data_IF_263060049184
#
_entry.id   IF_263060049184
#
_cell.length_a   1.000
_cell.length_b   1.000
_cell.length_c   1.000
_cell.angle_alpha   90.00
_cell.angle_beta   90.00
_cell.angle_gamma   90.00
#
_symmetry.space_group_name_H-M   'P 1'
#
loop_
_entity.id
_entity.type
_entity.pdbx_description
1 polymer ?
#
# COMPACT_ATOMS: atom_id res chain seq x y z
N UNK A 1 26.66 10.97 5.96
CA UNK A 1 25.91 10.18 6.07
C UNK A 1 24.98 10.56 5.23
N UNK A 2 23.77 9.52 4.83
CA UNK A 2 22.57 10.10 3.88
C UNK A 2 21.82 10.71 4.58
N UNK A 3 20.87 11.46 3.90
CA UNK A 3 19.68 12.03 4.96
C UNK A 3 19.76 13.12 5.63
N UNK A 4 21.24 13.61 5.59
CA UNK A 4 22.07 15.13 6.55
C UNK A 4 22.00 15.79 5.52
N UNK A 5 21.19 17.33 5.68
CA UNK A 5 21.47 18.45 4.81
C UNK A 5 22.76 19.31 5.78
N UNK A 6 23.53 18.50 6.49
CA UNK A 6 24.08 19.16 7.43
C UNK A 6 25.61 19.30 6.71
N UNK A 7 26.30 20.46 7.43
CA UNK A 7 27.67 20.41 7.30
C UNK A 7 28.63 19.24 6.41
N UNK A 8 29.04 19.01 5.52
CA UNK A 8 29.14 17.43 5.18
C UNK A 8 31.12 17.65 5.38
N UNK A 9 31.60 18.97 5.11
CA UNK A 9 32.95 19.45 4.88
C UNK A 9 33.38 20.32 5.40
N UNK A 10 34.27 20.72 6.11
CA UNK A 10 34.30 22.28 6.39
C UNK A 10 36.21 22.75 5.71
N UNK A 11 36.12 23.22 5.26
CA UNK A 11 36.96 23.58 4.33
C UNK A 11 38.05 24.99 4.89
N UNK A 12 38.94 24.89 5.13
CA UNK A 12 40.13 25.44 5.86
C UNK A 12 41.32 26.22 4.87
N UNK A 13 41.73 27.43 5.16
CA UNK A 13 42.48 27.69 4.47
C UNK A 13 42.91 29.02 5.42
N UNK A 14 44.43 29.54 5.16
CA UNK A 14 45.42 30.20 5.54
C UNK A 14 46.02 31.26 4.35
N UNK A 15 45.61 32.46 4.71
CA UNK A 15 46.54 33.93 3.87
C UNK A 15 47.71 34.27 4.85
N UNK A 16 48.77 34.36 4.26
CA UNK A 16 50.23 34.76 5.21
C UNK A 16 50.33 36.02 5.34
N UNK A 17 49.46 37.16 4.54
CA UNK A 17 49.26 38.46 4.85
C UNK A 17 47.93 38.55 6.12
N UNK A 18 47.25 37.63 6.03
CA UNK A 18 46.19 37.82 7.16
C UNK A 18 44.80 38.15 6.56
N UNK A 19 44.83 38.64 5.57
CA UNK A 19 43.83 38.60 4.43
C UNK A 19 42.24 37.58 4.70
N UNK A 20 41.35 37.65 4.37
CA UNK A 20 39.83 37.12 5.00
C UNK A 20 39.84 36.57 3.32
N UNK A 21 39.81 35.04 3.38
CA UNK A 21 40.07 34.08 2.56
C UNK A 21 38.09 34.04 2.47
N UNK A 22 37.92 33.27 0.67
CA UNK A 22 36.38 33.15 0.71
C UNK A 22 36.31 32.11 -0.07
N UNK A 23 35.41 30.90 0.28
CA UNK A 23 35.19 29.89 -0.36
C UNK A 23 34.40 29.78 -1.30
N UNK A 24 34.22 28.98 -2.50
CA UNK A 24 33.36 28.62 -3.78
C UNK A 24 33.35 27.24 -4.20
N UNK A 25 32.04 26.76 -4.75
CA UNK A 25 32.44 26.17 -5.49
C UNK A 25 32.84 26.06 -6.72
N UNK A 26 34.40 25.59 -7.59
CA UNK A 26 34.61 26.07 -9.05
C UNK A 26 34.44 24.62 -9.93
N UNK A 27 34.31 23.83 -9.42
CA UNK A 27 33.68 22.42 -10.31
C UNK A 27 33.23 21.58 -10.03
N UNK A 28 33.91 20.07 -10.77
CA UNK A 28 33.56 18.98 -10.56
C UNK A 28 32.03 18.32 -10.61
N UNK A 29 31.88 16.92 -11.44
CA UNK A 29 30.61 16.44 -11.87
C UNK A 29 29.22 16.52 -11.18
N UNK A 30 29.47 16.55 -9.56
CA UNK A 30 28.69 16.58 -8.79
C UNK A 30 28.58 18.08 -8.25
N UNK A 31 29.03 19.46 -8.74
CA UNK A 31 28.79 20.44 -8.08
C UNK A 31 27.53 20.79 -8.45
N UNK A 32 26.30 20.53 -8.92
CA UNK A 32 25.19 21.43 -9.22
C UNK A 32 24.61 20.60 -7.81
N UNK A 33 24.83 19.77 -7.19
CA UNK A 33 24.20 18.62 -6.17
C UNK A 33 24.81 19.26 -5.03
N UNK A 34 25.58 20.04 -4.49
CA UNK A 34 26.33 20.60 -3.09
C UNK A 34 26.04 22.05 -3.38
N UNK A 35 26.72 22.89 -2.26
CA UNK A 35 26.52 24.27 -2.17
C UNK A 35 27.74 24.64 -0.75
N UNK A 36 28.97 25.77 -0.74
CA UNK A 36 29.41 26.18 0.25
C UNK A 36 29.03 27.38 0.81
N UNK A 37 29.46 27.87 2.01
CA UNK A 37 29.11 28.97 2.81
C UNK A 37 30.61 29.95 1.92
N UNK A 38 30.65 31.15 2.67
CA UNK A 38 31.50 31.87 2.21
C UNK A 38 32.84 31.23 3.01
N UNK A 39 32.33 30.99 4.04
CA UNK A 39 33.54 30.56 5.33
C UNK A 39 33.73 28.80 5.79
N UNK A 40 33.40 28.47 4.25
CA UNK A 40 33.71 27.21 3.86
C UNK A 40 32.97 25.80 4.63
N UNK A 41 31.80 26.24 5.03
CA UNK A 41 30.96 25.26 5.00
C UNK A 41 30.36 24.29 3.96
N UNK A 42 30.69 23.29 3.58
CA UNK A 42 30.44 22.59 2.44
C UNK A 42 29.04 21.76 2.80
N UNK A 43 27.93 21.52 2.20
CA UNK A 43 26.69 20.99 2.32
C UNK A 43 26.31 20.30 1.00
N UNK A 44 25.11 19.22 1.00
CA UNK A 44 24.46 19.20 0.07
C UNK A 44 23.18 20.25 -0.09
N UNK A 45 22.60 20.13 -1.33
CA UNK A 45 21.70 21.08 -1.78
C UNK A 45 20.16 20.45 -1.42
N UNK A 46 19.82 18.98 -1.30
CA UNK A 46 19.00 18.30 -1.35
C UNK A 46 19.87 17.26 -0.16
N UNK A 47 18.81 16.33 0.89
CA UNK A 47 19.89 15.97 1.24
C UNK A 47 20.11 13.97 0.46
N UNK A 48 21.49 13.57 0.60
CA UNK A 48 21.66 12.59 -0.53
C UNK A 48 21.24 11.52 0.17
N UNK A 49 20.37 10.28 -0.75
CA UNK A 49 19.93 8.97 -0.64
C UNK A 49 20.75 7.66 -1.08
N UNK A 50 21.18 7.08 -0.43
CA UNK A 50 22.40 5.97 -0.59
C UNK A 50 21.75 5.01 -1.69
N UNK A 51 20.12 4.23 -1.69
CA UNK A 51 19.45 3.98 -2.68
C UNK A 51 19.40 4.40 -4.15
N UNK A 52 19.10 5.47 -3.59
CA UNK A 52 18.83 6.47 -5.39
C UNK A 52 20.07 7.50 -5.29
N UNK A 53 20.66 7.43 -5.87
CA UNK A 53 22.24 7.99 -5.95
C UNK A 53 22.18 9.31 -6.84
N UNK A 54 22.16 10.01 -6.88
CA UNK A 54 22.04 11.72 -7.56
C UNK A 54 23.46 11.71 -8.16
N UNK A 55 24.40 11.47 -7.72
CA UNK A 55 25.39 11.25 -8.33
C UNK A 55 25.89 11.17 -9.64
N UNK A 56 26.92 12.13 -10.69
CA UNK A 56 26.94 11.89 -12.01
C UNK A 56 27.22 10.24 -12.39
N UNK A 57 27.35 9.37 -11.85
CA UNK A 57 27.83 7.80 -12.63
C UNK A 57 26.92 6.83 -11.29
N UNK A 58 26.72 7.65 -10.26
CA UNK A 58 25.57 6.43 -9.08
C UNK A 58 26.26 5.34 -8.41
N UNK A 59 27.60 5.92 -8.01
CA UNK A 59 28.74 5.31 -6.97
C UNK A 59 28.55 5.75 -5.60
N UNK A 60 27.62 6.51 -5.76
CA UNK A 60 27.49 7.30 -3.87
C UNK A 60 28.59 8.24 -3.41
N UNK A 61 29.43 8.46 -4.49
CA UNK A 61 30.90 9.75 -3.97
C UNK A 61 30.68 10.30 -5.01
N UNK A 62 30.13 12.06 -4.42
CA UNK A 62 30.44 13.20 -5.08
C UNK A 62 31.39 14.02 -5.24
N UNK A 63 31.66 14.06 -6.29
CA UNK A 63 33.16 14.46 -6.39
C UNK A 63 32.69 16.41 -6.79
N UNK A 64 33.75 17.27 -5.59
CA UNK A 64 33.46 18.87 -5.71
C UNK A 64 35.45 19.22 -6.00
N UNK A 65 34.90 20.25 -7.14
CA UNK A 65 36.59 21.31 -6.94
C UNK A 65 36.01 22.41 -6.27
N UNK A 66 36.86 22.80 -4.84
CA UNK A 66 36.36 23.75 -4.16
C UNK A 66 37.57 24.66 -4.62
N UNK A 67 36.90 25.87 -4.56
CA UNK A 67 37.89 27.34 -4.99
C UNK A 67 38.07 28.33 -3.06
N UNK A 68 39.22 28.63 -2.86
CA UNK A 68 39.08 29.49 -2.04
C UNK A 68 40.17 31.45 -2.78
N UNK A 69 39.91 32.33 -1.82
CA UNK A 69 40.61 33.30 -2.63
C UNK A 69 40.42 34.30 -1.85
N UNK A 70 41.55 34.97 -1.56
CA UNK A 70 41.43 36.67 -0.83
C UNK A 70 41.73 37.98 -1.62
N UNK A 71 41.18 37.46 -3.35
CA UNK A 71 40.55 38.38 -4.09
C UNK A 71 41.85 38.69 -4.91
N UNK A 72 43.10 38.71 -4.58
CA UNK A 72 44.44 38.46 -5.19
C UNK A 72 45.14 37.05 -5.85
N UNK A 73 44.98 36.28 -5.03
CA UNK A 73 45.26 34.58 -5.08
C UNK A 73 44.30 34.14 -4.86
N UNK A 74 44.27 32.68 -5.64
CA UNK A 74 43.49 31.61 -5.12
C UNK A 74 44.04 30.39 -5.46
N UNK A 75 43.70 29.38 -4.33
CA UNK A 75 43.86 27.96 -4.63
C UNK A 75 42.64 27.00 -4.72
N UNK A 76 42.67 26.28 -5.39
CA UNK A 76 41.89 24.94 -5.70
C UNK A 76 41.82 23.08 -4.76
N UNK A 77 41.03 23.01 -4.06
CA UNK A 77 41.19 21.64 -3.43
C UNK A 77 39.93 20.43 -4.48
N UNK A 78 40.60 19.01 -4.76
CA UNK A 78 39.10 18.52 -5.08
C UNK A 78 38.86 17.67 -3.97
N UNK A 79 37.60 17.67 -3.40
CA UNK A 79 37.31 16.88 -2.58
C UNK A 79 35.59 15.94 -3.01
N UNK A 80 36.28 14.80 -2.61
CA UNK A 80 35.13 13.59 -2.56
C UNK A 80 34.43 13.17 -1.33
N UNK A 81 32.96 13.30 -1.45
CA UNK A 81 32.10 13.00 0.01
C UNK A 81 31.20 11.77 -0.38
N UNK A 82 31.81 10.78 0.27
CA UNK A 82 31.01 9.32 0.04
C UNK A 82 30.20 9.29 0.85
N UNK A 83 28.59 9.46 0.07
CA UNK A 83 27.64 8.94 0.99
C UNK A 83 27.79 7.31 1.22
N UNK A 84 27.34 7.03 2.61
CA UNK A 84 27.67 5.86 3.13
C UNK A 84 26.01 5.32 3.36
N UNK A 85 25.99 3.98 3.04
CA UNK A 85 24.47 3.66 3.56
C UNK A 85 24.29 3.13 4.88
N UNK A 86 23.08 3.41 5.49
CA UNK A 86 22.73 3.12 6.73
C UNK A 86 21.69 1.71 6.45
N UNK A 87 22.40 0.83 6.71
CA UNK A 87 22.22 -0.08 6.62
C UNK A 87 21.48 -0.85 7.37
N UNK A 88 20.09 -1.40 6.81
CA UNK A 88 19.21 -2.40 7.92
C UNK A 88 19.30 -2.50 10.18
N UNK A 89 18.14 -2.19 10.13
CA UNK A 89 18.35 -2.09 12.06
C UNK A 89 16.94 -0.83 12.59
N UNK A 90 17.52 0.31 11.87
CA UNK A 90 17.22 1.45 12.38
C UNK A 90 15.33 1.55 12.09
N UNK A 91 14.74 0.27 12.40
CA UNK A 91 13.12 0.32 12.85
C UNK A 91 13.03 -0.44 14.01
N UNK A 92 11.77 -0.31 14.60
CA UNK A 92 11.31 -1.26 15.75
C UNK A 92 9.76 -1.21 15.11
N UNK A 93 8.71 -2.65 16.09
CA UNK A 93 7.65 -2.78 15.73
C UNK A 93 7.02 -2.59 16.50
N UNK A 94 6.52 -1.62 17.18
CA UNK A 94 5.56 -0.85 18.44
C UNK A 94 4.54 -1.45 18.41
N UNK A 95 3.90 -1.97 19.25
CA UNK A 95 2.15 -2.38 19.44
C UNK A 95 1.90 -1.05 20.39
N UNK A 96 1.04 -0.53 19.35
CA UNK A 96 0.13 0.98 19.43
C UNK A 96 -1.32 0.56 20.31
N UNK A 97 -2.02 -0.36 19.64
CA UNK A 97 -3.58 -0.80 20.61
C UNK A 97 -3.65 -2.38 20.33
N UNK A 98 -4.61 -2.54 21.35
CA UNK A 98 -5.17 -4.49 21.64
C UNK A 98 -6.40 -4.17 21.82
N UNK A 99 -6.79 -5.21 22.07
CA UNK A 99 -8.19 -6.11 22.50
C UNK A 99 -8.99 -5.34 21.58
N UNK A 100 -8.55 -5.23 20.49
CA UNK A 100 -9.68 -4.99 18.88
C UNK A 100 -10.22 -6.69 18.65
N UNK A 101 -11.50 -6.79 18.95
CA UNK A 101 -12.10 -7.84 18.03
C UNK A 101 -11.90 -8.52 16.53
N UNK A 102 -11.25 -9.18 16.06
CA UNK A 102 -10.40 -9.35 14.70
C UNK A 102 -10.88 -8.38 13.64
N UNK A 103 -9.78 -7.39 14.60
CA UNK A 103 -9.47 -5.93 13.14
C UNK A 103 -8.90 -6.66 11.91
N UNK A 104 -9.49 -5.92 10.92
CA UNK A 104 -9.29 -6.46 9.32
C UNK A 104 -8.66 -5.87 8.58
N UNK A 105 -9.12 -4.04 8.85
CA UNK A 105 -8.71 -3.29 7.96
C UNK A 105 -8.07 -2.03 8.73
N UNK A 106 -6.97 -1.07 8.43
CA UNK A 106 -6.55 0.19 9.03
C UNK A 106 -6.59 1.32 7.92
N UNK A 107 -7.27 2.45 7.70
CA UNK A 107 -6.76 3.68 7.20
C UNK A 107 -6.51 4.64 7.78
N UNK A 108 -6.13 5.47 7.45
CA UNK A 108 -6.04 6.68 8.30
C UNK A 108 -7.00 7.59 8.12
N UNK A 109 -7.57 8.52 9.09
CA UNK A 109 -8.50 10.00 9.25
C UNK A 109 -7.44 10.83 8.46
N UNK A 110 -8.27 12.12 7.85
CA UNK A 110 -7.64 12.47 6.84
C UNK A 110 -7.62 14.20 7.82
N UNK A 111 -7.97 13.85 8.76
CA UNK A 111 -7.79 15.56 9.65
C UNK A 111 -6.49 15.86 9.87
N UNK A 112 -5.99 15.61 9.61
CA UNK A 112 -4.40 16.05 9.88
C UNK A 112 -3.70 15.84 11.64
N UNK A 113 -4.69 14.78 12.07
CA UNK A 113 -4.63 14.19 13.93
C UNK A 113 -3.48 13.21 14.01
N UNK A 114 -2.83 12.43 12.68
CA UNK A 114 -2.62 11.43 13.01
C UNK A 114 -3.65 10.15 13.24
N UNK A 115 -4.37 10.16 13.44
CA UNK A 115 -5.63 8.80 13.83
C UNK A 115 -5.61 8.35 12.58
N UNK A 116 -6.55 7.00 13.03
CA UNK A 116 -6.68 6.09 11.70
C UNK A 116 -7.72 5.57 12.25
N UNK A 117 -8.27 5.02 11.55
CA UNK A 117 -9.66 4.02 11.48
C UNK A 117 -9.76 2.18 11.74
N UNK A 118 -10.01 1.82 12.34
CA UNK A 118 -10.20 0.25 12.51
C UNK A 118 -10.75 -0.24 12.13
N UNK A 119 -11.12 -1.12 11.55
CA UNK A 119 -12.75 -1.93 11.01
C UNK A 119 -12.40 -3.33 11.63
N UNK A 120 -13.62 -3.94 12.62
CA UNK A 120 -13.11 -4.30 12.97
C UNK A 120 -14.40 -6.03 12.12
N UNK A 121 -14.30 -7.29 11.98
CA UNK A 121 -14.70 -7.63 11.17
C UNK A 121 -16.43 -7.80 11.75
N UNK A 122 -16.36 -7.99 12.83
CA UNK A 122 -17.61 -8.05 13.64
C UNK A 122 -18.29 -6.53 13.45
N UNK A 123 -18.20 -5.48 12.53
CA UNK A 123 -18.91 -4.51 11.96
C UNK A 123 -19.00 -3.08 12.96
N UNK A 124 -17.97 -3.20 13.39
CA UNK A 124 -17.75 -1.69 14.49
C UNK A 124 -16.14 -1.35 13.37
N UNK A 125 -16.35 0.22 13.27
CA UNK A 125 -15.21 0.88 12.71
C UNK A 125 -14.46 1.92 13.82
N UNK A 126 -13.28 1.81 14.70
CA UNK A 126 -12.99 2.95 15.86
C UNK A 126 -12.22 3.41 14.85
N UNK A 127 -12.72 4.65 15.63
CA UNK A 127 -11.50 6.11 15.65
C UNK A 127 -10.34 5.62 16.58
N UNK A 128 -9.39 6.16 16.45
CA UNK A 128 -8.19 5.55 17.26
C UNK A 128 -7.06 6.34 17.07
N UNK A 129 -6.44 6.91 18.41
CA UNK A 129 -5.01 7.36 18.45
C UNK A 129 -3.99 6.52 18.74
N UNK A 130 -3.15 6.64 17.79
CA UNK A 130 -2.00 5.54 18.19
C UNK A 130 -0.33 6.21 18.80
N UNK A 131 -0.59 7.47 18.76
CA UNK A 131 0.08 8.35 19.82
C UNK A 131 -0.10 7.73 21.01
N UNK A 132 -0.93 7.81 21.50
CA UNK A 132 -1.35 7.84 22.82
C UNK A 132 -1.91 6.37 23.41
N UNK A 133 -2.75 5.64 22.28
CA UNK A 133 -3.56 4.48 22.82
C UNK A 133 -4.38 4.75 22.99
N UNK A 134 -5.55 5.65 22.61
CA UNK A 134 -6.72 5.85 22.46
C UNK A 134 -7.45 5.56 21.46
N UNK A 135 -8.81 4.86 22.21
CA UNK A 135 -10.46 4.30 21.29
C UNK A 135 -11.16 5.44 21.95
N UNK A 136 -12.00 6.14 20.81
CA UNK A 136 -12.75 6.36 21.07
C UNK A 136 -14.02 5.93 21.50
N UNK A 137 -14.78 6.62 22.44
CA UNK A 137 -15.78 5.92 23.19
C UNK A 137 -17.42 5.33 22.36
N UNK A 138 -17.54 6.32 21.68
CA UNK A 138 -18.52 6.38 20.18
C UNK A 138 -17.73 5.24 18.85
N UNK A 139 -18.30 4.48 18.86
CA UNK A 139 -17.18 4.00 17.31
C UNK A 139 -17.63 4.61 16.16
N UNK A 140 -16.87 5.03 14.86
CA UNK A 140 -16.66 5.98 13.97
C UNK A 140 -18.06 5.45 13.07
N UNK A 141 -18.17 3.85 12.91
CA UNK A 141 -19.14 3.32 12.78
C UNK A 141 -19.80 1.94 13.19
N UNK A 142 -21.05 2.28 13.69
CA UNK A 142 -21.64 0.73 13.81
C UNK A 142 -22.44 -0.04 12.78
N UNK A 143 -22.24 -0.65 11.98
CA UNK A 143 -22.72 -1.76 11.36
C UNK A 143 -23.21 -2.89 11.59
N UNK A 144 -23.17 -3.38 13.06
CA UNK A 144 -23.04 -4.60 13.10
C UNK A 144 -24.97 -5.06 12.98
N UNK A 145 -25.83 -4.29 12.68
CA UNK A 145 -27.39 -4.51 11.84
C UNK A 145 -27.07 -5.34 11.18
N UNK A 146 -26.27 -4.57 10.20
CA UNK A 146 -26.02 -4.59 8.39
C UNK A 146 -25.35 -5.74 8.07
N UNK A 147 -24.30 -6.09 8.50
CA UNK A 147 -23.95 -7.67 8.24
C UNK A 147 -24.84 -8.84 8.69
N UNK A 148 -24.10 -9.58 8.45
CA UNK A 148 -23.83 -11.12 8.96
C UNK A 148 -22.63 -11.50 9.09
N UNK A 149 -21.79 -11.53 10.42
CA UNK A 149 -20.63 -12.05 10.99
C UNK A 149 -20.07 -13.87 10.88
N UNK A 150 -19.72 -13.95 10.53
CA UNK A 150 -18.92 -15.85 10.34
C UNK A 150 -18.27 -16.09 9.01
N UNK A 151 -16.97 -16.86 9.40
CA UNK A 151 -15.81 -17.22 8.47
C UNK A 151 -15.23 -16.23 7.79
N UNK A 152 -15.63 -15.74 6.59
CA UNK A 152 -15.47 -14.15 6.24
C UNK A 152 -15.98 -13.55 5.91
N UNK A 153 -17.41 -13.34 6.63
CA UNK A 153 -18.67 -12.49 6.15
C UNK A 153 -18.27 -11.60 7.55
N UNK A 154 -18.49 -10.47 6.62
CA UNK A 154 -18.44 -9.36 8.30
C UNK A 154 -18.65 -7.92 6.96
N UNK A 155 -18.20 -7.14 8.35
CA UNK A 155 -17.59 -6.15 7.80
C UNK A 155 -15.94 -5.55 7.17
N UNK A 156 -15.90 -5.46 5.94
CA UNK A 156 -14.75 -5.60 5.22
C UNK A 156 -13.75 -4.62 5.18
N UNK A 157 -13.62 -3.61 4.93
CA UNK A 157 -12.83 -2.54 4.45
C UNK A 157 -14.13 -0.99 4.52
N UNK A 158 -13.31 -0.08 4.89
CA UNK A 158 -13.58 1.57 4.68
C UNK A 158 -12.63 1.95 3.33
N UNK A 159 -13.38 3.26 2.99
CA UNK A 159 -12.69 4.65 1.88
C UNK A 159 -13.12 5.63 2.60
N UNK A 160 -12.71 6.45 2.54
CA UNK A 160 -13.23 7.98 2.95
C UNK A 160 -12.77 8.26 1.54
N UNK A 161 -13.68 9.65 1.50
CA UNK A 161 -13.83 10.45 0.31
C UNK A 161 -12.43 10.73 0.06
N UNK A 162 -12.16 11.27 -1.27
CA UNK A 162 -10.78 12.10 -1.19
C UNK A 162 -10.87 13.74 -0.70
N UNK A 163 -12.13 14.40 -0.59
CA UNK A 163 -12.50 15.29 -0.23
C UNK A 163 -13.63 15.14 1.45
N UNK A 164 -13.57 13.87 1.78
CA UNK A 164 -14.29 13.48 3.20
C UNK A 164 -14.30 14.89 4.23
N UNK A 165 -12.94 15.74 4.54
CA UNK A 165 -13.33 16.96 5.36
C UNK A 165 -14.40 17.91 4.86
N UNK A 166 -15.14 17.52 3.85
CA UNK A 166 -15.72 18.80 3.12
C UNK A 166 -17.02 17.68 2.33
N UNK A 167 -17.21 16.75 1.84
CA UNK A 167 -18.02 16.14 1.84
C UNK A 167 -18.70 15.30 2.91
N UNK A 168 -17.92 14.37 4.06
CA UNK A 168 -18.33 13.57 4.89
C UNK A 168 -19.20 12.39 4.29
N UNK A 169 -18.52 12.43 2.80
CA UNK A 169 -19.36 11.20 2.39
C UNK A 169 -17.79 9.60 2.97
N UNK A 170 -18.54 8.63 2.62
CA UNK A 170 -17.25 7.53 2.86
C UNK A 170 -18.23 6.57 2.63
N UNK A 171 -17.34 5.74 2.02
CA UNK A 171 -17.71 3.82 1.07
C UNK A 171 -17.38 3.07 2.38
N UNK A 172 -18.55 1.74 2.55
CA UNK A 172 -17.96 0.23 3.42
C UNK A 172 -18.56 -0.32 2.24
N UNK A 173 -17.77 -1.72 2.26
CA UNK A 173 -17.79 -3.13 1.81
C UNK A 173 -18.13 -3.88 3.09
N UNK A 174 -19.42 -4.60 2.73
CA UNK A 174 -19.78 -5.36 3.99
C UNK A 174 -20.11 -7.64 2.99
N UNK A 175 -20.13 -7.66 4.16
CA UNK A 175 -21.53 -9.11 3.63
C UNK A 175 -22.50 -9.31 4.63
N UNK A 176 -23.71 -8.54 3.35
CA UNK A 176 -25.10 -8.60 3.95
C UNK A 176 -25.29 -10.10 4.49
N UNK A 177 -26.84 -9.80 5.08
CA UNK A 177 -27.53 -11.28 6.02
C UNK A 177 -27.82 -12.60 5.23
N UNK A 178 -28.28 -12.11 3.89
CA UNK A 178 -28.31 -13.07 2.72
C UNK A 178 -27.02 -13.53 1.80
N UNK A 179 -25.58 -12.79 2.34
CA UNK A 179 -24.89 -13.59 1.65
C UNK A 179 -23.99 -12.75 0.77
N UNK A 180 -24.76 -11.72 0.17
CA UNK A 180 -23.91 -10.78 -0.67
C UNK A 180 -23.26 -9.96 -0.20
N UNK A 181 -22.39 -9.80 -1.07
CA UNK A 181 -21.25 -8.63 -1.20
C UNK A 181 -21.84 -7.25 -1.55
N UNK A 182 -22.11 -6.13 -0.57
CA UNK A 182 -22.94 -4.73 -0.38
C UNK A 182 -21.95 -3.66 -0.51
N UNK A 183 -21.87 -2.61 -1.33
CA UNK A 183 -20.91 -1.35 -1.01
C UNK A 183 -22.05 -0.55 -1.19
N UNK A 184 -22.00 0.34 0.07
CA UNK A 184 -22.56 1.23 0.60
C UNK A 184 -22.05 2.24 0.43
N UNK A 185 -22.92 3.62 0.45
CA UNK A 185 -22.08 4.90 0.69
C UNK A 185 -22.98 5.42 1.96
N UNK A 186 -21.87 6.22 3.18
CA UNK A 186 -22.59 7.09 3.72
C UNK A 186 -22.01 8.53 4.63
N UNK A 187 -22.87 9.28 5.38
CA UNK A 187 -22.46 10.28 5.24
C UNK A 187 -22.03 10.61 6.92
N UNK A 188 -21.15 11.40 7.40
CA UNK A 188 -21.03 11.24 8.19
C UNK A 188 -22.62 12.13 9.35
N UNK A 189 -22.11 11.81 10.41
CA UNK A 189 -23.29 12.26 11.61
C UNK A 189 -23.39 13.79 12.27
N UNK A 190 -21.98 13.93 12.78
CA UNK A 190 -21.25 14.60 13.28
C UNK A 190 -20.85 16.13 12.23
N UNK A 191 -20.35 16.89 13.07
CA UNK A 191 -19.81 18.69 12.46
C UNK A 191 -18.03 18.48 12.13
N UNK A 192 -17.89 17.57 13.11
CA UNK A 192 -16.42 16.93 13.52
C UNK A 192 -16.34 15.85 12.28
N UNK A 193 -17.34 15.18 11.91
CA UNK A 193 -17.12 13.95 10.50
C UNK A 193 -16.43 13.04 11.62
N UNK A 194 -16.26 12.49 13.11
CA UNK A 194 -15.99 11.49 13.50
C UNK A 194 -16.82 10.77 13.70
N UNK A 195 -17.61 10.57 13.49
CA UNK A 195 -19.04 9.79 13.06
C UNK A 195 -19.83 9.59 11.77
N UNK A 196 -20.30 8.23 11.12
CA UNK A 196 -20.90 7.67 10.43
C UNK A 196 -22.18 7.74 10.39
N UNK A 197 -23.11 7.75 9.80
CA UNK A 197 -24.59 7.34 10.13
C UNK A 197 -24.86 6.38 9.60
N UNK A 198 -25.59 5.41 9.94
CA UNK A 198 -25.97 4.37 8.95
C UNK A 198 -27.59 4.85 8.58
N UNK A 199 -28.77 5.31 8.76
CA UNK A 199 -29.80 5.70 8.80
C UNK A 199 -29.94 6.08 7.15
N UNK A 200 -29.20 6.99 6.57
CA UNK A 200 -29.44 7.98 5.21
C UNK A 200 -28.28 7.09 4.20
N UNK A 201 -28.30 5.57 4.41
CA UNK A 201 -26.73 5.07 3.57
C UNK A 201 -27.61 5.21 2.19
N UNK A 202 -26.48 4.83 1.57
CA UNK A 202 -27.32 4.39 0.02
C UNK A 202 -26.43 3.41 -0.57
N UNK A 203 -27.26 2.25 -0.77
CA UNK A 203 -26.96 0.83 -1.84
C UNK A 203 -26.16 1.24 -3.08
N UNK A 204 -24.92 1.14 -3.05
CA UNK A 204 -24.33 1.26 -4.47
C UNK A 204 -24.31 0.60 -5.44
N UNK A 205 -24.06 -0.62 -4.78
CA UNK A 205 -23.79 -2.42 -5.79
C UNK A 205 -23.57 -3.17 -4.48
N UNK A 206 -24.85 -4.42 -5.43
CA UNK A 206 -24.86 -5.27 -4.36
C UNK A 206 -24.74 -6.77 -5.31
N UNK A 207 -23.57 -7.09 -5.37
CA UNK A 207 -23.25 -8.69 -5.88
C UNK A 207 -23.66 -9.88 -5.12
N UNK A 208 -24.52 -10.79 -5.56
CA UNK A 208 -24.76 -12.05 -5.30
C UNK A 208 -23.76 -12.89 -4.94
N UNK A 209 -23.54 -13.10 -3.87
CA UNK A 209 -22.21 -14.29 -3.46
C UNK A 209 -22.64 -15.72 -3.37
N UNK A 210 -22.25 -16.94 -4.43
CA UNK A 210 -22.82 -18.34 -4.01
C UNK A 210 -22.42 -18.71 -3.30
N UNK A 211 -21.04 -19.00 -2.29
CA UNK A 211 -20.46 -19.75 -1.57
C UNK A 211 -20.20 -18.86 -0.46
N UNK A 212 -19.63 -19.62 0.52
CA UNK A 212 -19.37 -19.06 1.92
C UNK A 212 -17.67 -18.59 2.29
N UNK A 213 -16.96 -18.68 1.30
CA UNK A 213 -15.51 -17.87 1.11
C UNK A 213 -15.47 -17.23 -0.12
N UNK A 214 -14.16 -17.06 -0.01
CA UNK A 214 -13.53 -15.93 -1.35
C UNK A 214 -14.71 -14.40 -1.34
N UNK A 215 -14.49 -14.00 -0.48
CA UNK A 215 -15.46 -12.55 -0.73
C UNK A 215 -14.45 -11.83 -1.27
N UNK A 216 -13.27 -11.16 -1.25
CA UNK A 216 -12.44 -10.47 -0.99
C UNK A 216 -12.94 -9.31 -0.54
N UNK A 217 -13.32 -8.18 -0.59
CA UNK A 217 -13.93 -7.56 0.08
C UNK A 217 -12.75 -5.45 0.64
N UNK A 218 -11.15 -5.95 -0.56
CA UNK A 218 -10.69 -4.49 -0.48
C UNK A 218 -11.85 -3.54 -0.82
N UNK A 219 -11.38 -2.20 -0.39
CA UNK A 219 -11.80 -1.07 -0.87
C UNK A 219 -10.43 -0.30 -0.72
N UNK A 220 -10.80 1.29 -2.24
CA UNK A 220 -9.75 2.28 -2.06
C UNK A 220 -10.14 3.38 -3.41
N UNK A 221 -9.82 4.39 -2.94
CA UNK A 221 -9.27 5.73 -4.16
C UNK A 221 -8.45 5.54 -5.14
N UNK A 222 -8.30 5.03 -6.38
CA UNK A 222 -6.86 5.56 -7.21
C UNK A 222 -6.74 7.20 -7.46
N UNK A 223 -5.91 7.52 -8.07
CA UNK A 223 -5.25 8.97 -8.04
C UNK A 223 -6.40 9.52 -9.04
N UNK A 224 -7.21 8.86 -10.13
CA UNK A 224 -7.85 9.15 -11.11
C UNK A 224 -9.48 9.46 -10.47
N UNK A 225 -9.83 9.16 -9.17
CA UNK A 225 -10.93 9.62 -8.11
C UNK A 225 -12.33 8.47 -8.33
N UNK A 226 -11.25 7.64 -9.33
CA UNK A 226 -12.79 6.41 -9.32
C UNK A 226 -12.27 5.70 -7.54
N UNK A 227 -13.37 4.49 -7.43
CA UNK A 227 -13.56 4.06 -6.59
C UNK A 227 -13.20 2.13 -6.91
N UNK A 228 -12.45 1.50 -6.32
CA UNK A 228 -11.69 0.24 -6.56
C UNK A 228 -12.55 -0.71 -5.68
N UNK A 229 -13.28 -1.91 -5.87
CA UNK A 229 -13.70 -2.93 -4.85
C UNK A 229 -12.98 -4.12 -5.49
N UNK A 230 -12.22 -5.43 -4.57
CA UNK A 230 -11.57 -6.53 -4.81
C UNK A 230 -12.67 -7.31 -4.44
N UNK A 231 -13.18 -8.46 -5.69
CA UNK A 231 -14.41 -9.09 -5.40
C UNK A 231 -13.78 -10.76 -5.75
N UNK A 232 -13.87 -11.54 -4.39
CA UNK A 232 -13.24 -12.82 -4.87
C UNK A 232 -14.65 -13.89 -5.99
N UNK A 233 -14.07 -14.69 -6.05
CA UNK A 233 -14.25 -15.92 -6.96
C UNK A 233 -15.68 -16.49 -6.71
N UNK A 234 -16.18 -16.08 -5.04
CA UNK A 234 -17.50 -16.81 -5.04
C UNK A 234 -17.35 -18.23 -4.44
N UNK A 235 -16.31 -18.85 -4.51
CA UNK A 235 -15.92 -20.19 -4.20
C UNK A 235 -16.94 -20.81 -5.21
N UNK A 236 -16.50 -21.31 -6.07
CA UNK A 236 -16.79 -22.80 -7.53
C UNK A 236 -17.20 -24.05 -6.83
N UNK A 237 -18.73 -23.69 -6.08
CA UNK A 237 -19.02 -25.24 -5.42
C UNK A 237 -19.78 -25.76 -6.69
N UNK A 238 -19.35 -25.49 -8.27
CA UNK A 238 -20.01 -26.26 -8.90
C UNK A 238 -19.97 -26.44 -10.15
N UNK A 239 -18.63 -26.21 -10.75
CA UNK A 239 -17.76 -26.47 -11.63
C UNK A 239 -16.74 -26.20 -12.16
N UNK A 240 -16.27 -26.14 -13.68
CA UNK A 240 -14.87 -25.57 -13.57
C UNK A 240 -14.58 -24.44 -13.40
N UNK A 241 -14.59 -23.65 -12.07
CA UNK A 241 -14.19 -22.53 -11.36
C UNK A 241 -14.28 -20.78 -12.95
N UNK A 242 -15.51 -21.25 -12.93
CA UNK A 242 -15.74 -20.00 -14.58
C UNK A 242 -16.06 -18.55 -14.08
N UNK A 243 -16.25 -18.30 -12.95
CA UNK A 243 -16.59 -17.11 -12.65
C UNK A 243 -15.32 -15.93 -12.71
N UNK A 244 -13.93 -16.01 -12.28
CA UNK A 244 -12.98 -15.26 -12.70
C UNK A 244 -12.82 -15.48 -14.05
N UNK A 245 -13.19 -15.96 -15.21
CA UNK A 245 -13.39 -15.68 -16.41
C UNK A 245 -13.85 -15.48 -17.22
N UNK A 246 -15.44 -15.35 -16.49
CA UNK A 246 -16.58 -14.85 -16.92
C UNK A 246 -16.77 -13.54 -17.12
N UNK A 247 -16.46 -12.80 -17.86
CA UNK A 247 -16.62 -11.39 -17.93
C UNK A 247 -17.87 -10.85 -18.07
N UNK A 248 -19.12 -11.20 -17.65
CA UNK A 248 -20.29 -11.40 -17.23
C UNK A 248 -20.67 -11.31 -15.40
N UNK A 249 -20.14 -11.69 -14.99
CA UNK A 249 -20.01 -11.60 -13.37
C UNK A 249 -19.04 -10.69 -12.84
N UNK A 250 -19.86 -10.45 -11.73
CA UNK A 250 -18.50 -9.35 -11.19
C UNK A 250 -17.76 -10.26 -10.05
N UNK A 251 -17.73 -11.40 -10.06
CA UNK A 251 -16.69 -13.04 -8.93
C UNK A 251 -15.78 -12.50 -9.73
N UNK A 252 -14.33 -12.43 -9.23
CA UNK A 252 -13.05 -13.09 -9.16
C UNK A 252 -12.42 -12.10 -10.08
N UNK A 253 -12.99 -10.61 -9.70
CA UNK A 253 -12.37 -9.34 -10.09
C UNK A 253 -12.09 -8.09 -9.49
N UNK A 254 -11.16 -6.84 -9.80
CA UNK A 254 -11.24 -5.69 -9.36
C UNK A 254 -12.58 -4.83 -10.11
N UNK A 255 -13.55 -4.31 -9.09
CA UNK A 255 -13.89 -3.25 -10.12
C UNK A 255 -13.67 -2.28 -9.54
N UNK A 256 -13.81 -0.98 -11.24
CA UNK A 256 -14.07 0.27 -10.98
C UNK A 256 -15.00 0.92 -11.26
N UNK A 257 -15.65 2.02 -9.98
CA UNK A 257 -16.88 2.62 -10.55
C UNK A 257 -16.75 3.67 -10.49
N UNK A 258 -17.81 4.73 -10.71
CA UNK A 258 -17.47 6.20 -10.57
C UNK A 258 -18.52 6.59 -9.82
N UNK A 259 -18.35 7.25 -8.82
CA UNK A 259 -19.05 7.45 -7.18
C UNK A 259 -20.14 8.64 -7.68
N UNK A 260 -19.91 9.54 -8.16
CA UNK A 260 -19.58 11.02 -8.57
C UNK A 260 -21.70 11.00 -9.51
N UNK A 261 -21.68 10.17 -9.59
CA UNK A 261 -23.09 9.54 -11.45
C UNK A 261 -23.66 8.57 -10.80
N UNK A 262 -24.91 8.20 -11.50
CA UNK A 262 -25.85 7.30 -11.41
C UNK A 262 -25.91 6.70 -13.20
N UNK A 263 -25.22 6.22 -13.48
CA UNK A 263 -25.71 5.23 -15.06
C UNK A 263 -26.89 4.43 -15.10
N UNK A 264 -27.44 4.20 -13.28
CA UNK A 264 -28.59 3.11 -13.22
C UNK A 264 -29.64 3.76 -12.60
N UNK A 265 -30.18 5.11 -13.29
CA UNK A 265 -31.57 5.34 -12.40
C UNK A 265 -32.45 4.50 -12.12
N UNK A 266 -32.77 3.61 -12.84
CA UNK A 266 -34.11 2.53 -12.85
C UNK A 266 -33.67 1.64 -11.48
N UNK A 267 -32.20 1.11 -11.41
CA UNK A 267 -32.18 -0.37 -10.78
C UNK A 267 -31.39 0.11 -9.57
N UNK A 268 -32.35 -0.61 -8.39
CA UNK A 268 -31.90 -0.37 -6.79
C UNK A 268 -30.89 -0.59 -6.60
N UNK A 269 -30.37 -1.59 -6.97
CA UNK A 269 -29.02 -2.72 -6.55
C UNK A 269 -27.89 -1.82 -7.52
N UNK A 270 -28.00 -0.60 -8.17
CA UNK A 270 -26.53 -0.02 -8.53
C UNK A 270 -27.23 1.45 -8.88
N UNK A 271 -26.13 1.98 -8.02
CA UNK A 271 -25.80 3.60 -8.06
C UNK A 271 -24.51 4.13 -8.20
N UNK A 272 -24.31 4.24 -9.47
CA UNK A 272 -22.48 4.58 -9.87
C UNK A 272 -22.36 4.58 -11.22
N UNK A 273 -21.38 5.69 -11.59
CA UNK A 273 -21.38 5.68 -12.53
C UNK A 273 -20.34 4.37 -13.70
N UNK A 274 -20.10 4.03 -14.35
CA UNK A 274 -19.03 3.11 -15.78
C UNK A 274 -18.12 4.43 -16.12
N UNK A 275 -17.10 4.58 -15.65
CA UNK A 275 -15.86 4.88 -16.10
C UNK A 275 -15.54 4.53 -18.04
N UNK A 276 -15.97 4.99 -18.38
CA UNK A 276 -15.40 5.05 -19.91
C UNK A 276 -14.05 5.03 -20.68
N UNK A 277 -13.25 4.59 -19.32
CA UNK A 277 -11.97 3.76 -19.55
C UNK A 277 -11.98 2.55 -18.95
N UNK A 278 -12.97 1.91 -18.23
CA UNK A 278 -13.09 0.55 -17.91
C UNK A 278 -12.80 0.08 -19.94
N UNK A 279 -12.51 -1.36 -19.61
CA UNK A 279 -12.32 -2.44 -20.39
C UNK A 279 -13.92 -3.16 -21.39
N UNK A 280 -15.02 -2.78 -20.39
CA UNK A 280 -16.24 -3.52 -20.60
C UNK A 280 -17.26 -2.32 -20.88
N UNK A 281 -16.74 -1.11 -20.58
CA UNK A 281 -17.78 -0.25 -20.63
C UNK A 281 -18.21 -0.05 -21.86
N UNK A 282 -17.63 -0.34 -23.30
CA UNK A 282 -18.59 -0.59 -24.42
C UNK A 282 -18.24 -1.55 -25.18
N UNK A 283 -17.64 -2.92 -24.20
CA UNK A 283 -17.67 -3.90 -24.74
C UNK A 283 -18.65 -4.76 -24.39
N UNK A 284 -18.41 -6.47 -24.66
CA UNK A 284 -19.41 -7.89 -24.05
C UNK A 284 -18.59 -8.03 -22.96
N UNK A 285 -19.41 -7.82 -21.84
CA UNK A 285 -18.89 -7.91 -20.10
C UNK A 285 -19.99 -6.99 -19.10
N UNK A 286 -19.28 -6.87 -18.02
CA UNK A 286 -19.45 -6.43 -16.79
C UNK A 286 -18.67 -5.11 -17.20
N UNK A 287 -19.64 -3.68 -17.43
CA UNK A 287 -18.85 -2.51 -17.80
C UNK A 287 -18.27 -2.26 -16.37
N UNK A 288 -18.37 -2.44 -15.18
CA UNK A 288 -17.87 -2.25 -13.73
C UNK A 288 -16.38 -2.82 -13.82
N UNK A 289 -16.04 -3.59 -14.16
CA UNK A 289 -14.81 -4.83 -14.42
C UNK A 289 -13.72 -3.87 -14.96
N UNK A 290 -12.79 -3.75 -14.36
CA UNK A 290 -11.49 -3.51 -14.25
C UNK A 290 -10.33 -4.25 -14.69
N UNK A 291 -10.17 -5.28 -13.93
CA UNK A 291 -9.29 -6.76 -14.05
C UNK A 291 -10.39 -8.02 -13.57
N UNK A 292 -10.03 -8.91 -14.36
CA UNK A 292 -10.51 -10.30 -13.88
C UNK A 292 -9.82 -11.24 -13.87
N UNK A 293 -10.18 -12.81 -13.46
CA UNK A 293 -9.18 -13.55 -13.08
C UNK A 293 -8.25 -13.86 -11.71
N UNK A 294 -9.09 -13.29 -11.13
CA UNK A 294 -8.70 -13.96 -9.40
C UNK A 294 -8.89 -14.12 -9.28
N UNK A 295 -9.37 -15.11 -7.58
CA UNK A 295 -9.17 -16.18 -6.90
C UNK A 295 -9.51 -15.69 -5.48
N UNK A 296 -8.93 -15.01 -4.85
CA UNK A 296 -9.86 -14.06 -3.79
C UNK A 296 -8.26 -13.41 -3.55
N UNK A 297 -8.83 -11.97 -4.07
CA UNK A 297 -7.90 -10.59 -4.04
C UNK A 297 -8.42 -10.30 -2.45
N UNK A 298 -7.30 -10.62 -1.12
CA UNK A 298 -7.67 -10.47 -0.04
C UNK A 298 -7.12 -8.98 0.82
N UNK A 299 -6.19 -8.43 0.35
CA UNK A 299 -6.12 -7.13 0.27
C UNK A 299 -4.74 -6.11 -0.73
N UNK A 300 -5.01 -5.11 -0.85
CA UNK A 300 -4.56 -4.10 -1.93
C UNK A 300 -4.39 -3.36 -1.62
N UNK A 301 -3.30 -2.55 -2.47
CA UNK A 301 -2.93 -1.23 -1.91
C UNK A 301 -2.74 0.18 -2.91
N UNK A 302 -2.58 1.12 -3.17
CA UNK A 302 -2.23 1.78 -3.96
C UNK A 302 -0.85 2.04 -3.37
N UNK A 303 0.15 1.84 -4.55
CA UNK A 303 1.53 3.38 -3.82
C UNK A 303 0.95 4.92 -4.02
N UNK A 304 1.24 5.33 -2.70
CA UNK A 304 1.09 6.65 -2.59
C UNK A 304 2.04 7.45 -3.53
N UNK A 305 3.18 6.56 -4.07
CA UNK A 305 4.09 7.58 -5.15
C UNK A 305 3.86 7.33 -6.39
N UNK A 306 3.41 6.42 -6.47
CA UNK A 306 3.07 6.06 -8.35
C UNK A 306 1.69 5.69 -9.01
N UNK A 307 0.88 5.44 -7.87
CA UNK A 307 -0.47 5.15 -8.10
C UNK A 307 -0.90 3.65 -8.35
N UNK A 308 0.18 3.03 -8.45
CA UNK A 308 -0.16 1.69 -8.75
C UNK A 308 -0.71 0.68 -7.99
N UNK A 309 -1.40 -0.05 -8.40
CA UNK A 309 -2.25 -1.03 -7.69
C UNK A 309 -1.44 -2.30 -7.14
N UNK A 310 -1.28 -2.90 -5.91
CA UNK A 310 -0.63 -3.99 -5.54
C UNK A 310 -1.63 -4.72 -4.81
N UNK A 311 -2.11 -6.22 -5.17
CA UNK A 311 -3.23 -7.17 -4.60
C UNK A 311 -2.25 -8.44 -4.37
N UNK A 312 -2.66 -8.63 -3.16
CA UNK A 312 -2.53 -9.96 -2.57
C UNK A 312 -3.79 -11.09 -2.95
N UNK A 313 -3.72 -12.35 -4.16
CA UNK A 313 -4.71 -13.01 -4.06
C UNK A 313 -4.22 -14.66 -3.53
N UNK A 314 -5.31 -14.79 -2.76
CA UNK A 314 -5.24 -15.85 -2.12
C UNK A 314 -5.00 -17.26 -2.92
N UNK A 315 -3.98 -18.26 -3.14
CA UNK A 315 -4.25 -19.36 -4.16
C UNK A 315 -5.15 -20.56 -3.35
N UNK A 316 -5.10 -21.35 -4.53
CA UNK A 316 -5.59 -22.62 -3.81
C UNK A 316 -4.97 -23.34 -3.20
N UNK A 317 -3.70 -23.93 -3.26
CA UNK A 317 -3.32 -24.95 -2.61
C UNK A 317 -1.75 -25.35 -3.16
N UNK A 318 -1.43 -23.94 -3.73
CA UNK A 318 0.27 -25.06 -4.11
C UNK A 318 1.09 -23.44 -4.03
N UNK A 319 0.75 -22.57 -4.62
CA UNK A 319 0.74 -21.44 -4.91
C UNK A 319 0.56 -19.85 -4.39
N UNK A 320 0.70 -18.78 -3.48
CA UNK A 320 0.33 -17.59 -3.42
C UNK A 320 1.09 -16.53 -4.30
N UNK A 321 0.50 -15.34 -4.22
CA UNK A 321 0.53 -14.39 -5.30
C UNK A 321 0.81 -13.31 -4.95
N UNK A 322 1.40 -12.12 -5.59
CA UNK A 322 1.41 -10.46 -5.47
C UNK A 322 1.39 -9.99 -7.27
N UNK A 323 -0.15 -9.32 -7.46
CA UNK A 323 -0.04 -8.74 -8.88
C UNK A 323 0.18 -7.11 -8.65
N UNK A 324 0.50 -6.77 -9.77
CA UNK A 324 1.00 -5.19 -9.50
C UNK A 324 0.80 -5.02 -10.97
N UNK A 325 -0.15 -3.81 -11.05
CA UNK A 325 -0.58 -3.14 -12.22
C UNK A 325 -0.75 -1.90 -12.21
N UNK A 326 -0.98 -0.87 -13.24
CA UNK A 326 -1.15 0.44 -13.51
C UNK A 326 -2.27 0.94 -13.66
N UNK A 327 -3.12 2.11 -13.01
CA UNK A 327 -4.18 2.56 -13.73
C UNK A 327 -4.56 2.33 -15.14
N UNK A 328 -3.84 2.65 -15.90
CA UNK A 328 -4.00 3.12 -17.21
C UNK A 328 -3.50 1.58 -18.34
N UNK A 329 -3.15 0.68 -17.23
CA UNK A 329 -2.66 -0.70 -17.81
C UNK A 329 -4.43 -1.40 -18.13
N UNK A 330 -3.98 -1.87 -19.04
CA UNK A 330 -5.75 -2.21 -19.83
C UNK A 330 -5.49 -4.30 -20.20
N UNK A 331 -5.06 -4.41 -19.32
CA UNK A 331 -4.36 -6.13 -19.33
C UNK A 331 -5.43 -6.82 -18.28
N UNK A 332 -6.90 -7.35 -18.99
CA UNK A 332 -7.33 -7.33 -18.43
C UNK A 332 -7.52 -8.88 -17.53
N UNK A 333 -7.06 -9.64 -17.34
CA UNK A 333 -6.60 -11.16 -17.20
C UNK A 333 -5.72 -11.94 -16.40
N UNK A 334 -5.68 -11.69 -14.61
CA UNK A 334 -4.75 -12.36 -13.99
C UNK A 334 -5.14 -14.41 -13.82
N UNK A 335 -5.42 -14.62 -15.10
CA UNK A 335 -5.22 -15.79 -15.49
C UNK A 335 -5.96 -17.01 -14.25
N UNK A 336 -6.60 -16.51 -12.89
CA UNK A 336 -6.85 -17.71 -11.99
C UNK A 336 -8.66 -17.76 -12.81
N UNK A 337 -8.57 -19.15 -13.08
CA UNK A 337 -8.30 -20.69 -12.84
C UNK A 337 -7.03 -21.00 -13.22
N UNK A 338 -6.92 -20.62 -14.75
CA UNK A 338 -6.42 -21.05 -15.82
C UNK A 338 -4.66 -21.33 -15.04
N UNK A 339 -4.49 -20.48 -14.42
CA UNK A 339 -3.01 -20.15 -13.30
C UNK A 339 -3.62 -20.31 -12.33
N UNK A 340 -2.35 -20.46 -11.37
CA UNK A 340 -2.24 -20.17 -10.19
C UNK A 340 -0.78 -19.83 -9.84
N UNK A 341 -0.47 -18.42 -9.96
CA UNK A 341 0.91 -17.99 -10.61
C UNK A 341 1.07 -18.55 -11.55
N UNK A 342 2.36 -18.51 -11.58
CA UNK A 342 2.90 -19.33 -13.26
C UNK A 342 2.96 -20.17 -13.25
N UNK A 343 1.95 -21.29 -12.61
CA UNK A 343 1.75 -22.80 -12.68
C UNK A 343 0.24 -22.83 -13.82
N UNK A 344 0.50 -23.27 -14.67
CA UNK A 344 -1.28 -23.92 -15.05
C UNK A 344 -1.44 -24.77 -14.53
N UNK A 345 -3.23 -24.59 -15.01
CA UNK A 345 -3.75 -25.96 -13.95
C UNK A 345 -4.79 -26.24 -14.85
N UNK A 346 -5.28 -25.45 -16.03
CA UNK A 346 -6.55 -25.60 -16.79
C UNK A 346 -6.56 -25.11 -17.97
N UNK A 347 -6.88 -25.73 -19.18
CA UNK A 347 -6.71 -25.01 -20.67
C UNK A 347 -5.50 -24.56 -21.16
N UNK A 348 -5.81 -23.53 -22.18
CA UNK A 348 -4.33 -22.83 -22.60
C UNK A 348 -4.66 -21.40 -22.00
N UNK A 349 -3.28 -20.64 -22.35
CA UNK A 349 -3.09 -19.36 -22.09
C UNK A 349 -4.33 -18.48 -22.43
N UNK A 350 -5.06 -18.01 -21.15
CA UNK A 350 -5.65 -16.76 -21.30
C UNK A 350 -5.38 -16.03 -22.39
N UNK A 351 -6.01 -15.28 -23.48
CA UNK A 351 -6.12 -14.06 -23.95
C UNK A 351 -5.31 -12.58 -22.84
N UNK A 352 -4.75 -12.25 -22.94
CA UNK A 352 -4.46 -10.74 -22.03
C UNK A 352 -3.78 -11.15 -20.67
N UNK A 353 -2.98 -12.67 -20.48
CA UNK A 353 -2.53 -12.96 -19.01
C UNK A 353 -1.49 -11.90 -19.09
N UNK A 354 -1.53 -11.73 -17.60
CA UNK A 354 -0.73 -10.95 -17.24
C UNK A 354 -0.02 -11.93 -15.38
N UNK A 355 0.95 -12.36 -16.01
CA UNK A 355 1.62 -12.84 -14.36
C UNK A 355 2.29 -11.99 -13.16
N UNK A 356 2.05 -12.72 -12.10
CA UNK A 356 1.96 -11.87 -11.01
C UNK A 356 3.79 -11.57 -10.59
N UNK A 357 3.70 -10.64 -9.85
CA UNK A 357 5.07 -9.82 -9.63
C UNK A 357 6.25 -10.80 -8.64
N UNK A 358 5.16 -11.16 -7.74
CA UNK A 358 6.21 -12.27 -6.58
C UNK A 358 5.28 -13.36 -6.87
N UNK A 359 5.34 -14.19 -6.76
CA UNK A 359 5.06 -15.50 -5.64
C UNK A 359 5.81 -16.43 -5.22
N UNK A 360 5.03 -17.20 -4.21
CA UNK A 360 5.74 -18.39 -2.93
C UNK A 360 5.23 -19.63 -3.05
N UNK A 361 5.81 -20.52 -2.65
CA UNK A 361 5.50 -21.90 -2.91
C UNK A 361 4.28 -21.99 -1.17
N UNK A 362 3.33 -22.65 -1.18
CA UNK A 362 2.59 -23.49 -0.15
C UNK A 362 3.94 -24.29 0.70
N UNK A 363 3.82 -24.14 2.08
CA UNK A 363 4.66 -24.85 3.41
C UNK A 363 4.75 -23.83 4.35
N UNK A 364 6.22 -24.06 5.11
CA UNK A 364 6.02 -23.59 6.43
C UNK A 364 7.56 -22.86 6.22
N UNK A 365 8.33 -23.26 5.06
CA UNK A 365 9.92 -22.52 5.31
C UNK A 365 9.88 -20.50 5.25
N UNK A 366 10.99 -20.55 5.66
CA UNK A 366 11.23 -18.88 5.31
C UNK A 366 10.48 -18.12 4.35
N UNK A 367 10.98 -18.67 3.23
CA UNK A 367 10.04 -18.53 1.86
C UNK A 367 8.90 -18.79 1.38
N UNK A 368 8.11 -19.59 2.18
CA UNK A 368 6.76 -20.15 2.16
C UNK A 368 5.59 -19.92 3.11
N UNK A 369 4.06 -20.18 2.39
CA UNK A 369 3.19 -19.71 3.09
C UNK A 369 2.18 -19.90 2.40
N UNK A 370 1.30 -19.96 3.48
CA UNK A 370 -0.28 -21.01 2.90
C UNK A 370 -1.45 -20.03 2.50
N UNK A 371 -1.20 -18.96 3.16
CA UNK A 371 -2.30 -17.63 2.82
C UNK A 371 -1.62 -16.19 2.68
N UNK A 372 -1.48 -15.64 1.54
CA UNK A 372 -1.18 -14.31 1.34
C UNK A 372 -2.18 -13.18 1.99
N UNK A 373 -1.50 -12.35 2.67
CA UNK A 373 -2.23 -11.22 3.04
C UNK A 373 -2.22 -10.16 2.39
N UNK A 374 -1.39 -9.83 1.12
CA UNK A 374 -1.12 -8.31 0.75
C UNK A 374 -0.29 -7.61 1.47
N UNK A 375 0.11 -6.53 0.56
CA UNK A 375 1.07 -5.63 2.00
C UNK A 375 0.73 -4.38 1.20
N UNK A 376 2.53 -3.39 1.58
CA UNK A 376 1.75 -1.61 1.34
C UNK A 376 3.54 -1.53 0.49
N UNK A 377 3.65 -0.86 -0.69
CA UNK A 377 4.94 -0.28 -0.72
C UNK A 377 4.93 1.05 0.45
N UNK A 378 6.23 0.92 0.78
CA UNK A 378 7.07 2.01 2.18
C UNK A 378 7.23 3.04 1.49
N UNK A 379 6.24 3.87 2.36
CA UNK A 379 6.74 5.52 1.32
C UNK A 379 6.75 6.49 2.92
N UNK A 380 7.21 5.53 3.97
CA UNK A 380 6.78 6.58 5.24
C UNK A 380 7.88 7.28 5.27
N UNK A 381 8.49 7.29 7.16
CA UNK A 381 9.57 7.94 7.29
C UNK A 381 10.11 7.17 7.46
N UNK A 382 10.76 6.21 7.15
CA UNK A 382 12.00 5.35 7.76
C UNK A 382 12.32 4.67 6.28
N UNK A 383 13.89 5.54 6.51
CA UNK A 383 14.71 5.34 5.32
C UNK A 383 14.86 3.81 4.47
N UNK A 384 15.42 2.88 5.64
CA UNK A 384 15.78 1.28 5.17
C UNK A 384 14.53 0.83 4.60
N UNK A 385 13.51 1.02 4.54
CA UNK A 385 12.26 0.46 3.88
C UNK A 385 11.67 1.32 2.84
N UNK A 386 12.11 2.51 2.36
CA UNK A 386 11.78 3.05 1.00
C UNK A 386 11.60 1.97 -0.01
N UNK A 387 10.84 2.20 -1.05
CA UNK A 387 10.93 1.39 -1.70
C UNK A 387 10.56 -0.10 -2.11
N UNK A 388 10.31 -0.67 -1.01
CA UNK A 388 9.94 -2.24 -0.61
C UNK A 388 8.71 -1.58 -0.23
N UNK A 389 8.02 -3.23 -1.24
CA UNK A 389 6.81 -3.67 -1.05
C UNK A 389 6.61 -4.60 0.61
N UNK A 390 6.08 -4.50 1.18
CA UNK A 390 6.07 -4.76 2.71
C UNK A 390 4.68 -5.35 2.82
N UNK A 391 5.07 -6.97 2.54
CA UNK A 391 3.94 -8.13 2.58
C UNK A 391 3.94 -9.33 3.87
N UNK A 392 2.45 -9.84 4.13
CA UNK A 392 2.55 -10.91 4.60
C UNK A 392 2.11 -12.00 4.28
N UNK A 393 2.37 -13.44 5.19
CA UNK A 393 1.61 -14.64 5.41
C UNK A 393 0.64 -14.94 6.66
N UNK A 394 -0.74 -14.59 6.61
CA UNK A 394 -1.29 -14.78 7.40
C UNK A 394 -1.30 -16.42 8.21
N UNK A 395 -1.00 -17.16 7.79
CA UNK A 395 -0.99 -18.59 8.67
C UNK A 395 0.18 -18.78 9.33
N UNK A 396 1.31 -18.78 8.24
CA UNK A 396 2.96 -18.96 8.86
C UNK A 396 3.63 -17.35 9.78
N UNK A 397 2.65 -16.51 9.83
CA UNK A 397 3.15 -15.00 10.32
C UNK A 397 4.42 -14.52 9.35
N UNK A 398 5.36 -14.72 8.46
CA UNK A 398 5.95 -14.44 7.32
C UNK A 398 6.21 -12.78 7.57
N UNK A 399 6.67 -12.36 7.25
CA UNK A 399 7.00 -11.05 7.01
C UNK A 399 8.27 -10.71 6.06
N UNK A 400 7.55 -10.26 4.61
CA UNK A 400 8.53 -10.78 3.57
C UNK A 400 9.02 -8.54 3.16
N UNK A 401 10.22 -8.28 2.67
CA UNK A 401 10.80 -7.21 2.06
C UNK A 401 10.85 -7.22 0.41
N UNK A 402 10.40 -7.12 -0.14
CA UNK A 402 10.93 -6.97 -1.54
C UNK A 402 11.06 -5.94 -1.85
N UNK A 403 12.23 -5.13 -3.24
CA UNK A 403 12.30 -4.05 -3.63
C UNK A 403 11.31 -3.73 -5.12
N UNK A 404 10.78 -2.55 -4.98
CA UNK A 404 10.08 -2.89 -6.31
C UNK A 404 10.62 -2.68 -7.46
N UNK A 405 12.09 -2.35 -7.52
CA UNK A 405 12.50 -2.21 -8.96
C UNK A 405 13.03 -3.92 -9.15
N UNK A 406 13.19 -4.57 -8.52
CA UNK A 406 13.33 -6.45 -8.74
C UNK A 406 12.26 -7.01 -8.86
N UNK A 407 10.69 -6.09 -9.07
CA UNK A 407 9.95 -7.24 -9.34
C UNK A 407 9.29 -6.47 -10.40
N UNK A 408 9.33 -6.17 -11.52
CA UNK A 408 8.60 -5.27 -12.48
C UNK A 408 7.69 -5.99 -13.13
N UNK A 409 6.79 -4.90 -13.94
CA UNK A 409 5.21 -5.22 -13.91
C UNK A 409 5.28 -6.99 -15.28
N UNK A 410 4.40 -7.51 -15.34
CA UNK A 410 4.04 -8.38 -16.57
C UNK A 410 5.44 -9.66 -16.14
N UNK A 411 5.84 -9.58 -15.16
CA UNK A 411 7.07 -10.79 -15.42
C UNK A 411 7.15 -11.69 -13.70
N UNK A 412 7.02 -12.30 -13.43
CA UNK A 412 7.55 -13.13 -12.18
C UNK A 412 8.55 -13.17 -11.57
N UNK A 413 9.40 -12.50 -10.94
CA UNK A 413 10.52 -12.52 -9.77
C UNK A 413 11.01 -13.30 -9.09
N UNK A 414 12.64 -14.07 -9.32
CA UNK A 414 12.55 -15.32 -8.45
C UNK A 414 12.54 -15.37 -6.93
N UNK A 415 11.80 -15.93 -6.47
CA UNK A 415 11.90 -16.14 -4.73
C UNK A 415 12.67 -16.05 -3.95
N UNK A 416 13.96 -15.75 -4.75
CA UNK A 416 15.60 -15.51 -4.03
C UNK A 416 15.67 -13.49 -3.75
N UNK A 417 15.02 -12.68 -4.56
CA UNK A 417 14.55 -11.66 -4.68
C UNK A 417 13.68 -10.89 -2.95
N UNK A 418 13.16 -11.82 -2.52
CA UNK A 418 12.46 -11.64 -1.16
C UNK A 418 13.27 -12.02 -0.09
N UNK A 419 13.35 -10.84 0.91
CA UNK A 419 13.86 -10.75 2.23
C UNK A 419 13.09 -11.29 3.08
N UNK A 420 12.80 -12.45 4.06
CA UNK A 420 11.92 -12.77 5.08
C UNK A 420 12.65 -11.64 6.34
N UNK A 421 11.45 -10.73 6.77
CA UNK A 421 12.12 -9.82 7.82
C UNK A 421 11.24 -10.64 9.13
N UNK A 422 11.04 -11.91 9.16
CA UNK A 422 9.96 -12.28 10.63
C UNK A 422 10.69 -11.64 11.57
N UNK A 423 12.08 -12.19 11.83
CA UNK A 423 13.03 -11.54 13.04
C UNK A 423 12.79 -10.27 13.07
N UNK A 424 13.47 -9.27 12.39
CA UNK A 424 13.30 -7.81 12.63
C UNK A 424 11.96 -7.35 12.67
N UNK A 425 10.68 -7.95 12.53
CA UNK A 425 9.04 -7.31 12.55
C UNK A 425 8.82 -8.13 13.75
N UNK A 426 9.47 -8.51 14.91
CA UNK A 426 9.00 -9.20 16.26
C UNK A 426 8.74 -7.65 17.13
N UNK A 427 7.19 -7.73 17.40
CA UNK A 427 7.32 -6.70 18.38
C UNK A 427 7.82 -6.37 19.53
N UNK A 428 7.60 -5.42 20.16
CA UNK A 428 8.03 -4.94 21.58
C UNK A 428 7.62 -5.50 22.80
N UNK A 429 5.87 -5.81 22.44
CA UNK A 429 5.00 -6.65 23.45
C UNK A 429 4.20 -7.18 22.57
N UNK A 430 3.14 -7.93 23.29
CA UNK A 430 2.18 -9.29 22.19
C UNK A 430 3.01 -10.02 21.23
N UNK A 431 2.17 -10.29 20.55
CA UNK A 431 2.59 -11.37 19.47
C UNK A 431 2.32 -10.98 17.73
N UNK A 432 2.91 -10.91 16.85
CA UNK A 432 2.82 -10.43 15.14
C UNK A 432 2.01 -11.77 14.55
N UNK A 433 0.90 -11.92 14.82
CA UNK A 433 0.34 -13.59 14.18
C UNK A 433 -0.79 -12.98 13.48
N UNK A 434 -1.86 -14.13 12.85
CA UNK A 434 -2.53 -13.87 11.81
C UNK A 434 -2.64 -12.38 11.48
N UNK A 435 -1.53 -12.00 10.46
CA UNK A 435 -1.69 -10.31 10.39
C UNK A 435 -2.99 -10.54 8.96
N UNK A 436 -4.13 -10.05 9.45
CA UNK A 436 -5.09 -9.98 8.50
C UNK A 436 -4.75 -8.38 7.65
N UNK A 437 -3.89 -7.29 7.63
CA UNK A 437 -3.67 -6.24 6.94
C UNK A 437 -2.62 -5.53 7.43
N UNK A 438 -1.97 -5.00 6.17
CA UNK A 438 -1.42 -3.48 6.46
C UNK A 438 -2.31 -2.27 6.79
N UNK A 439 -1.98 -0.78 7.01
CA UNK A 439 -2.60 0.11 6.57
C UNK A 439 -1.23 1.41 6.99
N UNK A 440 -1.78 2.55 6.43
CA UNK A 440 -1.35 3.57 6.76
C UNK A 440 -2.09 4.55 7.29
N UNK A 441 -1.42 5.69 8.33
CA UNK A 441 -1.62 7.44 8.48
C UNK A 441 -1.41 7.98 7.15
N UNK A 442 -1.75 9.06 7.28
CA UNK A 442 -1.49 10.15 6.65
C UNK A 442 0.11 10.73 6.30
N UNK A 443 0.85 10.34 7.50
CA UNK A 443 2.34 10.72 7.12
C UNK A 443 2.65 9.26 7.01
N UNK A 444 2.19 8.15 6.08
CA UNK A 444 2.80 7.11 5.57
C UNK A 444 3.61 6.33 6.30
N UNK A 445 3.13 5.92 7.95
CA UNK A 445 3.62 5.35 8.48
C UNK A 445 2.86 4.37 8.75
N UNK A 446 3.28 3.28 8.38
CA UNK A 446 2.93 1.57 8.24
C UNK A 446 2.79 1.16 9.58
N UNK A 447 1.72 0.35 9.47
CA UNK A 447 0.77 -0.33 10.50
C UNK A 447 0.96 -1.83 10.36
N UNK A 448 0.70 -2.70 11.41
CA UNK A 448 0.40 -4.00 10.75
C UNK A 448 -0.94 -4.44 12.00
N UNK A 449 -2.30 -5.03 11.26
CA UNK A 449 -2.69 -5.73 11.96
C UNK A 449 -3.00 -6.89 12.34
N UNK A 450 -3.35 -7.67 13.54
CA UNK A 450 -3.24 -8.96 13.71
C UNK A 450 -4.54 -8.86 14.05
N UNK A 451 -5.07 -9.96 13.24
CA UNK A 451 -6.48 -10.78 13.67
C UNK A 451 -7.26 -11.01 15.10
N UNK A 452 -6.00 -11.35 15.91
CA UNK A 452 -5.87 -11.76 17.33
C UNK A 452 -6.04 -10.88 18.42
N UNK A 453 -6.31 -9.45 17.36
CA UNK A 453 -6.65 -8.05 18.27
C UNK A 453 -5.94 -7.13 18.48
N UNK A 454 -4.54 -7.35 18.08
CA UNK A 454 -3.48 -6.47 18.56
C UNK A 454 -3.28 -5.24 16.93
N UNK A 455 -2.95 -4.07 17.22
CA UNK A 455 -2.36 -3.24 16.36
C UNK A 455 -0.85 -2.63 16.79
N UNK A 456 -0.23 -3.11 15.03
CA UNK A 456 1.46 -2.37 15.40
C UNK A 456 1.99 -1.25 14.59
N UNK A 457 2.80 -0.50 14.92
CA UNK A 457 3.30 0.19 14.31
C UNK A 457 4.68 0.07 14.16
N UNK A 458 4.92 0.32 12.48
CA UNK A 458 6.72 0.52 12.15
C UNK A 458 7.11 1.94 12.72
N UNK A 459 8.19 1.92 13.48
CA UNK A 459 9.02 3.41 13.89
C UNK A 459 10.25 3.36 13.68
N UNK A 460 10.64 4.15 13.21
CA UNK A 460 12.15 4.20 13.66
C UNK A 460 13.09 4.39 14.88
N UNK A 461 13.70 3.20 14.89
CA UNK A 461 14.77 2.91 16.04
C UNK A 461 15.77 4.03 16.53
N UNK A 462 15.48 4.70 17.94
CA UNK A 462 16.38 5.64 18.32
C UNK A 462 18.12 5.52 18.25
#
# INVERSE_FOLDING_TARGET
MENEAGTVYTATASDSDGDTVTFAIAGGADSARLQITPDGNLSFRSPPDFEVPADADGNNIYDVILSVSDGTASAELAVAVTVTDVTSGNFKVRRVGSGFDRPLFLTAMPDGSGRVLIVEHTGLIHLFDPQTGTRAATPFLDATALIASGGERGLKAIALAPDYMTSGQAYVVLTAPDGSIELYRLLASTPERDVLGTANRQLLLSIPHPGAIHYGGWLGFGRDGLLYVSVGDGEDNAGPFVNSQDTSVLLGSVLRIDVTRDDFPGDPDRNYGIPASNPFANAEGAGEIWLYGLRNPFRCSFDRATGELWIGDVGLGTIEEIDRVTTDETQFNLGWPLFEGTRPLLGEDPAGLTMPVVQYNHGTGPLEGNSVTGGFVYRGPIESLQAQYIFADFVNGNVWTVPIASVPRGATAMTSVLVNRKAEFTPDTGRLIQISSFGEDEAGNLYIVSLAGDIFRIEAAP
#
